data_IF_091322117916
#
_entry.id   IF_091322117916
#
_cell.length_a   1.000
_cell.length_b   1.000
_cell.length_c   1.000
_cell.angle_alpha   90.00
_cell.angle_beta   90.00
_cell.angle_gamma   90.00
#
_symmetry.space_group_name_H-M   'P 1'
#
loop_
_entity.id
_entity.type
_entity.pdbx_description
1 polymer ?
#
# COMPACT_ATOMS: atom_id res chain seq x y z
N UNK A 1 31.10 28.72 23.16
CA UNK A 1 29.16 28.83 23.59
C UNK A 1 28.20 27.58 23.80
N UNK A 2 27.77 27.34 25.26
CA UNK A 2 27.89 26.22 25.61
C UNK A 2 26.20 26.09 25.21
N UNK A 3 25.55 25.33 24.43
CA UNK A 3 24.30 25.52 24.32
C UNK A 3 23.73 24.07 25.25
N UNK A 4 23.52 24.74 26.69
CA UNK A 4 23.39 24.37 27.28
C UNK A 4 21.57 24.46 27.05
N UNK A 5 20.70 23.54 25.86
CA UNK A 5 19.31 23.66 26.15
C UNK A 5 19.12 23.12 26.90
N UNK A 6 17.83 23.92 27.35
CA UNK A 6 17.29 23.31 28.48
C UNK A 6 16.10 22.46 27.73
N UNK A 7 16.19 21.12 28.37
CA UNK A 7 15.52 20.03 27.39
C UNK A 7 13.82 20.12 27.82
N UNK A 8 12.98 20.76 27.46
CA UNK A 8 11.44 20.85 28.13
C UNK A 8 10.77 19.54 28.28
N UNK A 9 10.43 19.21 29.03
CA UNK A 9 9.98 18.33 29.32
C UNK A 9 9.09 17.56 28.02
N UNK A 10 9.22 16.51 28.01
CA UNK A 10 8.59 16.01 27.17
C UNK A 10 7.18 15.37 26.88
N UNK A 11 5.87 15.47 26.97
CA UNK A 11 4.73 14.86 27.05
C UNK A 11 4.46 14.27 26.59
N UNK A 12 3.55 12.85 26.57
CA UNK A 12 3.22 11.54 25.83
C UNK A 12 1.40 12.14 25.53
N UNK A 13 0.90 12.15 24.47
CA UNK A 13 -0.14 12.55 24.79
C UNK A 13 -1.08 11.97 23.39
N UNK A 14 -2.57 11.49 23.77
CA UNK A 14 -3.16 11.29 22.34
C UNK A 14 -3.47 12.54 21.32
N UNK A 15 -3.72 12.40 19.60
CA UNK A 15 -4.43 13.46 19.08
C UNK A 15 -5.83 13.78 19.48
N UNK A 16 -5.80 15.26 19.12
CA UNK A 16 -7.03 16.27 19.76
C UNK A 16 -6.98 16.99 18.46
N UNK A 17 -8.35 17.11 18.33
CA UNK A 17 -8.98 18.19 17.10
C UNK A 17 -7.89 19.94 17.24
N UNK A 18 -7.68 20.11 16.40
CA UNK A 18 -6.72 21.38 15.83
C UNK A 18 -5.57 20.73 15.89
N UNK A 19 -5.18 20.02 16.29
CA UNK A 19 -3.46 19.39 15.83
C UNK A 19 -3.08 19.24 14.16
N UNK A 20 -4.09 18.78 13.90
CA UNK A 20 -3.61 18.44 12.49
C UNK A 20 -3.01 19.08 11.29
N UNK A 21 -2.67 20.80 11.43
CA UNK A 21 -2.10 21.47 10.93
C UNK A 21 -0.54 21.11 11.45
N UNK A 22 -0.52 21.53 12.58
CA UNK A 22 1.61 21.05 13.07
C UNK A 22 1.29 19.82 13.17
N UNK A 23 0.88 18.74 12.63
CA UNK A 23 1.34 17.31 12.87
C UNK A 23 1.72 17.12 11.11
N UNK A 24 0.51 18.02 10.06
CA UNK A 24 0.51 17.80 8.66
C UNK A 24 2.05 18.43 8.46
N UNK A 25 2.33 20.18 9.00
CA UNK A 25 3.82 20.47 9.06
C UNK A 25 5.05 19.79 9.09
N UNK A 26 4.69 19.01 10.27
CA UNK A 26 5.86 18.28 10.97
C UNK A 26 6.76 17.18 10.08
N UNK A 27 5.59 16.39 9.40
CA UNK A 27 5.21 15.60 8.27
C UNK A 27 6.22 16.37 7.17
N UNK A 28 5.42 17.32 6.60
CA UNK A 28 6.31 18.18 5.65
C UNK A 28 7.56 18.16 5.70
N UNK A 29 8.11 18.88 6.95
CA UNK A 29 9.15 19.15 6.99
C UNK A 29 10.21 17.65 7.15
N UNK A 30 10.26 17.19 7.77
CA UNK A 30 10.86 15.45 8.32
C UNK A 30 11.09 14.71 6.82
N UNK A 31 9.97 14.36 6.10
CA UNK A 31 9.81 13.95 5.17
C UNK A 31 10.54 14.32 3.91
N UNK A 32 10.45 15.60 3.92
CA UNK A 32 10.63 17.05 2.59
C UNK A 32 9.57 16.38 1.35
N UNK A 33 8.33 16.32 1.88
CA UNK A 33 7.37 15.80 0.98
C UNK A 33 6.08 16.66 1.08
N UNK A 34 5.60 17.01 0.18
CA UNK A 34 4.03 17.95 0.28
C UNK A 34 3.20 17.22 0.42
N UNK A 35 2.45 17.30 1.24
CA UNK A 35 1.11 16.72 1.92
C UNK A 35 -0.03 17.76 1.93
N UNK A 36 -1.35 17.90 1.59
CA UNK A 36 -1.93 18.46 1.84
C UNK A 36 -3.29 18.59 2.93
N UNK A 37 -3.56 19.16 3.76
CA UNK A 37 -4.09 19.10 4.88
C UNK A 37 -5.28 18.12 4.55
N UNK A 38 -5.99 18.30 3.31
CA UNK A 38 -7.08 17.21 2.56
C UNK A 38 -6.32 15.94 2.66
N UNK A 39 -5.11 15.43 2.40
CA UNK A 39 -4.81 14.11 2.07
C UNK A 39 -4.55 13.71 3.76
N UNK A 40 -4.21 14.32 4.61
CA UNK A 40 -4.24 14.08 5.61
C UNK A 40 -5.14 13.35 6.55
N UNK A 41 -6.09 14.87 6.35
CA UNK A 41 -8.11 14.16 6.65
C UNK A 41 -8.36 13.02 6.00
N UNK A 42 -8.13 12.87 4.87
CA UNK A 42 -8.55 11.39 4.30
C UNK A 42 -7.75 10.29 5.22
N UNK A 43 -6.57 10.48 5.51
CA UNK A 43 -6.04 9.05 5.93
C UNK A 43 -6.38 8.85 7.11
N UNK A 44 -6.35 10.07 8.52
CA UNK A 44 -6.79 10.01 9.47
C UNK A 44 -8.23 9.76 10.11
N UNK A 45 -8.65 10.92 9.73
CA UNK A 45 -10.54 10.83 10.16
C UNK A 45 -11.21 10.20 9.12
N UNK A 46 -11.21 9.97 7.99
CA UNK A 46 -12.01 9.32 7.38
C UNK A 46 -11.78 7.68 7.11
N UNK A 47 -10.94 7.10 7.33
CA UNK A 47 -10.45 5.95 7.58
C UNK A 47 -11.49 4.86 8.11
N UNK A 48 -11.45 3.26 7.34
CA UNK A 48 -12.81 3.20 6.96
C UNK A 48 -13.35 2.30 8.12
N UNK A 49 -12.83 2.46 10.10
CA UNK A 49 -13.14 1.60 10.63
C UNK A 49 -13.47 3.31 11.94
N UNK A 50 -12.64 3.61 12.35
CA UNK A 50 -12.26 5.06 13.29
C UNK A 50 -12.16 6.35 12.61
N UNK A 51 -13.43 7.24 12.63
CA UNK A 51 -13.20 8.26 12.16
C UNK A 51 -12.10 9.27 13.53
N UNK A 52 -12.22 8.89 14.35
CA UNK A 52 -11.06 9.09 15.30
C UNK A 52 -9.77 8.91 15.08
N UNK A 53 -9.02 9.58 14.78
CA UNK A 53 -7.41 9.26 14.62
C UNK A 53 -6.17 8.52 15.23
N UNK A 54 -5.88 7.63 15.66
CA UNK A 54 -5.13 6.42 16.29
C UNK A 54 -3.35 7.30 16.48
N UNK A 55 -3.70 8.47 16.67
CA UNK A 55 -2.15 9.11 16.50
C UNK A 55 -1.46 9.79 18.01
N UNK A 56 -0.20 9.42 18.85
CA UNK A 56 -0.14 9.26 19.92
C UNK A 56 1.11 10.61 19.08
N UNK A 57 1.47 10.98 20.35
CA UNK A 57 2.17 13.20 19.99
C UNK A 57 3.00 12.39 21.13
N UNK A 58 4.27 13.49 20.99
CA UNK A 58 5.24 13.87 22.02
C UNK A 58 5.29 15.14 21.72
N UNK A 59 5.20 16.39 22.24
CA UNK A 59 5.00 17.54 22.60
C UNK A 59 6.62 18.07 23.43
N UNK A 60 7.04 19.12 22.90
CA UNK A 60 8.25 19.67 23.99
C UNK A 60 7.82 21.39 23.80
N UNK A 61 7.28 22.20 25.05
CA UNK A 61 7.01 23.72 25.24
C UNK A 61 6.06 23.78 24.68
N UNK A 62 4.71 23.11 24.24
CA UNK A 62 3.52 22.35 23.71
C UNK A 62 3.59 22.73 22.29
N UNK A 63 4.99 22.72 21.48
CA UNK A 63 4.87 22.24 20.40
C UNK A 63 4.86 20.29 19.81
N UNK A 64 4.68 20.16 18.57
CA UNK A 64 4.73 19.08 18.64
C UNK A 64 5.81 18.46 17.94
N UNK A 65 6.55 17.40 18.59
CA UNK A 65 8.29 17.27 18.31
C UNK A 65 8.28 15.91 17.50
N UNK A 66 7.09 14.84 17.64
CA UNK A 66 7.23 13.69 17.32
C UNK A 66 5.53 13.01 17.32
N UNK A 67 5.87 11.92 16.35
CA UNK A 67 4.07 11.39 16.32
C UNK A 67 4.48 9.71 16.30
N UNK A 68 3.46 9.06 17.29
CA UNK A 68 3.11 7.20 16.05
C UNK A 68 1.92 7.56 15.33
N UNK A 69 1.53 7.21 14.18
CA UNK A 69 0.46 7.25 13.81
C UNK A 69 0.05 5.98 13.11
N UNK A 70 -1.31 5.75 13.14
CA UNK A 70 -1.92 4.38 12.65
C UNK A 70 -3.11 4.69 11.87
N UNK A 71 -3.41 3.55 11.06
CA UNK A 71 -4.44 3.20 10.32
C UNK A 71 -5.14 2.61 10.75
N UNK A 72 -6.18 2.47 11.30
CA UNK A 72 -7.31 1.50 11.91
C UNK A 72 -7.89 0.56 10.81
N UNK A 73 -7.85 -0.92 10.46
CA UNK A 73 -8.18 -1.55 9.75
C UNK A 73 -9.44 -3.15 10.14
N UNK A 74 -10.08 -3.38 9.06
CA UNK A 74 -9.75 -4.79 9.82
C UNK A 74 -9.44 -5.64 8.84
N UNK A 75 -8.95 -6.94 9.32
CA UNK A 75 -8.21 -7.81 9.00
C UNK A 75 -8.61 -8.97 8.93
N UNK A 76 -9.22 -10.20 7.83
CA UNK A 76 -9.57 -11.65 7.70
C UNK A 76 -8.27 -11.96 8.05
N UNK A 77 -8.77 -13.01 9.48
CA UNK A 77 -7.57 -13.54 9.62
C UNK A 77 -8.05 -15.13 10.29
N UNK A 78 -8.47 -16.22 9.19
CA UNK A 78 -9.08 -17.25 8.91
C UNK A 78 -10.30 -17.03 8.30
N UNK A 79 -11.41 -17.70 9.53
CA UNK A 79 -12.97 -17.44 9.33
C UNK A 79 -13.22 -16.10 10.14
N UNK A 80 -12.45 -15.27 10.85
CA UNK A 80 -13.11 -14.22 11.62
C UNK A 80 -12.57 -12.58 10.78
N UNK A 81 -13.09 -11.45 11.47
CA UNK A 81 -12.81 -10.27 11.12
C UNK A 81 -11.70 -9.75 12.38
N UNK A 82 -10.83 -9.47 12.38
CA UNK A 82 -10.06 -8.67 13.82
C UNK A 82 -9.52 -7.34 13.40
N UNK A 83 -9.55 -6.14 14.89
CA UNK A 83 -9.27 -5.01 14.42
C UNK A 83 -7.33 -5.48 13.94
N UNK A 84 -7.53 -4.46 13.24
CA UNK A 84 -5.80 -4.20 12.82
C UNK A 84 -5.57 -2.63 13.08
N UNK A 85 -4.79 -2.40 13.32
CA UNK A 85 -3.44 -1.46 12.79
C UNK A 85 -2.40 -1.16 11.66
N UNK A 86 -2.35 -0.12 10.75
CA UNK A 86 -1.15 -0.30 10.18
C UNK A 86 -0.18 1.13 10.33
N UNK A 87 0.87 0.76 10.90
CA UNK A 87 1.47 1.97 11.51
C UNK A 87 2.33 2.79 10.09
N UNK A 88 2.09 3.63 10.47
CA UNK A 88 2.36 5.27 8.84
C UNK A 88 2.85 6.37 9.79
N UNK A 89 3.58 6.83 8.90
CA UNK A 89 4.07 8.48 9.15
C UNK A 89 4.73 8.74 10.59
N UNK A 90 5.45 7.42 11.35
CA UNK A 90 6.02 7.42 12.43
C UNK A 90 7.52 7.96 12.19
N UNK A 91 7.32 9.17 13.14
CA UNK A 91 8.36 10.36 12.73
C UNK A 91 8.92 11.12 14.41
N UNK A 92 10.13 11.72 14.12
CA UNK A 92 10.24 12.16 15.36
C UNK A 92 11.15 13.52 14.80
N UNK A 93 11.08 14.59 14.71
CA UNK A 93 11.77 15.88 14.24
C UNK A 93 13.16 16.17 14.62
N UNK A 94 14.25 16.35 13.61
CA UNK A 94 15.56 15.97 13.59
C UNK A 94 16.13 16.28 15.01
N UNK A 95 16.36 17.37 15.29
CA UNK A 95 16.11 18.43 16.98
C UNK A 95 16.30 17.19 17.69
N UNK A 96 14.98 17.09 17.67
CA UNK A 96 14.54 15.67 19.04
C UNK A 96 15.15 14.10 18.83
N UNK A 97 15.93 13.68 17.72
CA UNK A 97 16.55 12.78 17.60
C UNK A 97 18.36 12.75 18.87
N UNK A 98 18.29 11.48 19.74
CA UNK A 98 19.31 11.67 20.00
C UNK A 98 19.64 10.10 20.78
N UNK A 99 18.51 9.85 21.42
CA UNK A 99 18.97 8.23 22.54
C UNK A 99 17.50 7.17 21.54
N UNK A 100 18.38 5.93 21.63
CA UNK A 100 17.61 4.69 20.94
C UNK A 100 16.16 4.50 22.21
N UNK A 101 16.60 4.87 23.14
CA UNK A 101 15.24 5.39 24.41
C UNK A 101 14.75 6.37 24.29
N UNK A 102 14.70 6.97 24.04
CA UNK A 102 14.05 8.77 23.55
C UNK A 102 12.45 8.20 23.24
N UNK A 103 12.35 9.79 22.68
CA UNK A 103 10.85 10.23 21.89
C UNK A 103 10.26 8.73 21.40
N UNK A 104 10.63 7.83 20.02
CA UNK A 104 10.07 6.90 19.76
C UNK A 104 9.95 5.47 20.87
N UNK A 105 10.52 5.28 21.44
CA UNK A 105 10.28 4.44 22.16
C UNK A 105 8.95 4.61 23.55
N UNK A 106 8.72 5.80 24.33
CA UNK A 106 7.60 6.51 24.43
C UNK A 106 6.55 6.29 23.99
N UNK A 107 6.38 6.87 22.60
CA UNK A 107 5.67 7.01 21.85
C UNK A 107 4.93 5.47 21.39
N UNK A 108 5.87 4.38 21.09
CA UNK A 108 5.30 3.52 20.91
C UNK A 108 4.78 2.62 22.37
N UNK A 109 5.55 2.76 22.94
CA UNK A 109 4.80 2.01 24.37
C UNK A 109 3.22 2.67 24.56
N UNK A 110 2.71 4.07 24.13
CA UNK A 110 1.82 4.65 24.80
C UNK A 110 1.20 3.96 23.53
N UNK A 111 1.23 3.64 22.01
CA UNK A 111 0.75 3.31 20.86
C UNK A 111 0.32 2.02 21.48
N UNK A 112 1.04 0.92 21.58
CA UNK A 112 0.78 -0.09 21.91
C UNK A 112 -0.06 -0.45 23.21
N UNK A 113 0.11 0.14 24.37
CA UNK A 113 -0.96 0.35 25.08
C UNK A 113 -2.54 0.86 24.78
N UNK A 114 -2.64 1.91 24.26
CA UNK A 114 -3.65 2.31 23.21
C UNK A 114 -4.27 0.94 22.27
N UNK A 115 -3.70 0.67 21.66
CA UNK A 115 -3.36 -0.65 21.01
C UNK A 115 -4.38 -1.71 21.52
N UNK A 116 -4.06 -2.21 22.55
CA UNK A 116 -4.17 -3.03 23.50
C UNK A 116 -6.01 -2.93 23.74
N UNK A 117 -6.29 -1.10 24.42
CA UNK A 117 -7.26 -0.65 25.32
C UNK A 117 -8.57 -0.85 24.39
N UNK A 118 -8.18 -0.58 22.83
CA UNK A 118 -9.33 -0.92 21.74
C UNK A 118 -9.27 -1.92 20.63
N UNK A 119 -8.58 -3.07 21.25
CA UNK A 119 -9.14 -4.19 20.89
C UNK A 119 -8.51 -4.64 19.39
N UNK A 120 -7.67 -4.44 18.81
CA UNK A 120 -6.25 -4.23 18.29
C UNK A 120 -5.76 -5.42 18.40
N UNK A 121 -6.12 -6.64 17.26
CA UNK A 121 -5.26 -8.25 17.46
C UNK A 121 -3.74 -7.67 16.92
N UNK A 122 -3.69 -7.39 16.25
CA UNK A 122 -2.27 -7.06 15.54
C UNK A 122 -1.67 -5.55 14.59
N UNK A 123 -0.87 -5.40 15.01
CA UNK A 123 -0.21 -4.41 14.02
C UNK A 123 0.59 -4.53 13.21
N UNK A 124 0.49 -4.24 12.09
CA UNK A 124 1.57 -4.05 10.67
C UNK A 124 2.14 -3.06 10.10
N UNK A 125 3.10 -3.18 9.35
CA UNK A 125 3.60 -1.96 8.76
C UNK A 125 4.68 -2.47 7.50
N UNK A 126 4.95 -1.35 6.93
CA UNK A 126 5.94 -1.13 5.18
C UNK A 126 7.14 -0.34 5.70
N UNK A 127 7.77 -0.77 6.94
CA UNK A 127 9.16 0.08 6.99
C UNK A 127 9.95 0.24 6.21
N UNK A 128 10.58 1.70 6.25
CA UNK A 128 11.75 1.91 5.47
C UNK A 128 13.09 1.14 6.21
N UNK A 129 13.73 1.38 5.59
CA UNK A 129 15.54 0.64 6.47
C UNK A 129 15.45 1.25 7.98
N UNK A 130 15.39 2.53 7.97
CA UNK A 130 15.81 2.99 9.07
C UNK A 130 14.54 2.48 10.28
N UNK A 131 13.15 2.45 9.80
CA UNK A 131 12.75 2.32 10.83
C UNK A 131 11.91 0.53 10.76
N UNK A 132 12.61 -0.34 10.08
CA UNK A 132 12.84 -1.67 10.50
C UNK A 132 13.77 -1.60 11.18
N UNK A 133 15.43 -1.65 11.25
CA UNK A 133 16.32 -1.51 12.08
C UNK A 133 15.36 -1.05 13.84
N UNK A 134 14.93 0.02 14.05
CA UNK A 134 14.21 0.44 14.98
C UNK A 134 13.30 -0.48 15.29
N UNK A 135 12.15 -0.89 14.84
CA UNK A 135 11.46 -1.62 15.08
C UNK A 135 11.89 -2.86 15.63
N UNK A 136 12.78 -3.39 14.96
CA UNK A 136 13.38 -4.62 15.40
C UNK A 136 14.05 -4.64 16.99
N UNK A 137 14.64 -3.45 16.65
CA UNK A 137 15.57 -3.65 18.17
C UNK A 137 15.19 -2.98 19.84
N UNK A 138 13.85 -1.96 19.41
CA UNK A 138 13.20 -1.18 20.57
C UNK A 138 12.06 -1.25 20.38
N UNK A 139 11.31 -2.47 19.36
CA UNK A 139 10.02 -2.58 19.65
C UNK A 139 9.35 -3.86 19.05
N UNK A 140 10.28 -4.91 19.29
CA UNK A 140 10.05 -6.13 19.51
C UNK A 140 9.26 -6.76 18.24
N UNK A 141 9.59 -5.86 16.58
CA UNK A 141 8.66 -6.35 15.63
C UNK A 141 9.31 -7.54 15.11
N UNK A 142 8.51 -8.10 15.04
CA UNK A 142 8.61 -9.48 14.21
C UNK A 142 8.36 -9.23 12.39
N UNK A 143 9.44 -9.95 11.91
CA UNK A 143 9.26 -10.54 10.29
C UNK A 143 8.02 -11.13 9.90
N UNK A 144 6.92 -10.59 8.95
CA UNK A 144 5.46 -10.91 9.20
C UNK A 144 5.84 -11.85 7.31
N UNK A 145 6.09 -10.87 6.30
CA UNK A 145 6.69 -11.48 5.17
C UNK A 145 7.44 -10.84 4.49
N UNK A 146 8.14 -11.50 3.33
CA UNK A 146 8.90 -11.58 2.71
C UNK A 146 8.24 -11.21 1.13
N UNK A 147 7.82 -9.90 1.02
CA UNK A 147 6.84 -10.24 -0.25
C UNK A 147 7.70 -9.54 -1.62
N UNK A 148 7.11 -10.50 -2.65
CA UNK A 148 7.44 -10.05 -3.99
C UNK A 148 7.42 -9.40 -4.96
N UNK A 149 8.16 -8.35 -5.24
CA UNK A 149 8.00 -7.27 -6.36
C UNK A 149 7.81 -8.15 -7.10
N UNK A 150 7.14 -8.11 -8.45
CA UNK A 150 6.94 -8.20 -9.53
C UNK A 150 7.44 -7.00 -10.53
N UNK A 151 8.00 -7.05 -11.49
CA UNK A 151 8.34 -6.19 -12.52
C UNK A 151 8.55 -6.87 -14.14
N UNK A 152 7.37 -5.63 -14.87
CA UNK A 152 6.89 -6.18 -16.22
C UNK A 152 7.64 -4.53 -17.14
N UNK A 153 8.24 -4.79 -18.26
CA UNK A 153 8.37 -3.83 -19.63
C UNK A 153 7.77 -3.72 -20.36
N UNK A 154 6.67 -2.64 -20.56
CA UNK A 154 5.96 -2.24 -21.61
C UNK A 154 7.27 -0.84 -22.54
N UNK A 155 7.97 -0.49 -22.39
CA UNK A 155 8.45 0.11 -23.07
C UNK A 155 10.19 0.04 -22.94
N UNK A 156 11.03 0.70 -24.06
CA UNK A 156 12.36 0.65 -23.62
C UNK A 156 13.01 1.83 -23.56
N UNK A 157 12.38 2.92 -23.76
CA UNK A 157 12.40 4.03 -23.97
C UNK A 157 12.78 4.99 -22.69
N UNK A 158 12.79 4.79 -21.22
CA UNK A 158 13.59 5.35 -20.44
C UNK A 158 14.86 4.46 -20.37
N UNK A 159 14.72 3.17 -20.42
CA UNK A 159 16.71 2.50 -20.70
C UNK A 159 16.99 3.08 -21.55
N UNK A 160 16.69 3.62 -23.03
CA UNK A 160 17.33 3.99 -23.93
C UNK A 160 17.98 5.37 -23.48
N UNK A 161 16.83 6.18 -22.81
CA UNK A 161 16.87 8.09 -22.43
C UNK A 161 18.70 8.06 -21.77
N UNK A 162 19.04 6.62 -20.86
CA UNK A 162 20.62 6.57 -20.29
C UNK A 162 21.47 6.32 -21.37
N UNK A 163 21.64 6.21 -22.45
CA UNK A 163 22.33 5.48 -23.03
C UNK A 163 22.37 6.27 -24.67
N UNK A 164 21.47 6.59 -25.29
CA UNK A 164 21.66 7.19 -26.14
C UNK A 164 21.38 8.49 -26.46
N UNK A 165 22.19 9.85 -26.59
CA UNK A 165 21.88 11.40 -26.40
C UNK A 165 20.65 11.81 -27.94
N UNK A 166 20.91 11.18 -28.67
CA UNK A 166 19.44 11.45 -29.77
C UNK A 166 17.97 11.03 -29.28
N UNK A 167 17.16 12.17 -29.10
CA UNK A 167 15.85 12.14 -28.06
C UNK A 167 15.00 11.28 -28.88
N UNK A 168 15.06 11.71 -30.53
CA UNK A 168 14.38 10.87 -31.66
C UNK A 168 14.35 9.79 -31.83
N UNK A 169 15.74 8.93 -31.77
CA UNK A 169 15.67 7.64 -31.53
C UNK A 169 15.21 7.17 -30.88
N UNK A 170 15.32 7.49 -29.46
CA UNK A 170 15.01 7.09 -28.08
C UNK A 170 13.16 6.80 -28.22
N UNK A 171 12.67 8.05 -28.55
CA UNK A 171 11.80 7.61 -28.59
C UNK A 171 10.68 7.18 -29.71
N UNK A 172 11.36 6.76 -31.13
CA UNK A 172 11.16 5.98 -31.42
C UNK A 172 11.44 4.39 -31.68
N UNK A 173 12.33 4.12 -31.09
CA UNK A 173 13.14 3.25 -30.39
C UNK A 173 11.58 2.08 -29.25
N UNK A 174 11.45 3.50 -28.70
CA UNK A 174 10.51 3.47 -27.31
C UNK A 174 8.74 3.13 -27.91
N UNK A 175 8.24 3.73 -29.10
CA UNK A 175 7.38 3.65 -29.43
C UNK A 175 6.76 2.36 -30.20
N UNK A 176 8.27 1.75 -31.01
CA UNK A 176 8.05 0.31 -31.62
C UNK A 176 8.11 -0.88 -30.55
N UNK A 177 9.00 -0.65 -29.72
CA UNK A 177 8.84 -1.62 -28.43
C UNK A 177 7.72 -1.59 -27.69
N UNK A 178 6.61 -0.40 -27.32
CA UNK A 178 5.53 -0.38 -26.87
C UNK A 178 4.29 -0.84 -27.85
N UNK A 179 4.87 -0.98 -29.28
CA UNK A 179 3.66 -1.74 -30.35
C UNK A 179 3.63 -3.26 -30.56
N UNK A 180 5.24 -3.62 -29.96
CA UNK A 180 5.92 -5.10 -30.47
C UNK A 180 4.58 -6.03 -28.72
N UNK A 181 4.76 -5.10 -27.60
CA UNK A 181 4.53 -5.47 -26.25
C UNK A 181 2.89 -5.94 -26.35
N UNK A 182 2.32 -4.49 -26.64
CA UNK A 182 0.90 -4.17 -26.96
C UNK A 182 0.56 -5.59 -28.07
N UNK A 183 0.94 -5.97 -29.12
CA UNK A 183 0.66 -7.31 -30.32
C UNK A 183 0.52 -8.02 -29.21
N UNK A 184 1.65 -8.20 -29.20
CA UNK A 184 1.80 -9.79 -27.75
C UNK A 184 0.88 -9.68 -26.76
N UNK A 185 0.19 -8.91 -26.21
CA UNK A 185 -1.13 -8.70 -25.37
C UNK A 185 -2.15 -8.80 -25.86
N UNK A 186 -2.50 -8.21 -27.09
CA UNK A 186 -3.14 -8.63 -27.91
C UNK A 186 -3.64 -9.96 -28.63
N UNK A 187 -2.50 -10.74 -28.94
CA UNK A 187 -2.67 -11.92 -29.34
C UNK A 187 -2.64 -13.01 -28.02
N UNK A 188 -2.12 -13.29 -26.99
CA UNK A 188 -2.14 -14.28 -25.76
C UNK A 188 -3.40 -13.98 -24.72
N UNK A 189 -4.49 -14.70 -25.23
CA UNK A 189 -4.95 -14.85 -24.24
C UNK A 189 -6.30 -15.13 -24.78
N UNK A 190 -7.29 -16.31 -24.65
CA UNK A 190 -8.67 -16.31 -24.46
C UNK A 190 -9.85 -15.31 -23.93
N UNK A 191 -10.43 -14.43 -24.52
CA UNK A 191 -11.41 -13.35 -23.68
C UNK A 191 -12.20 -15.05 -23.60
N UNK A 192 -12.98 -14.50 -21.96
CA UNK A 192 -14.32 -14.87 -21.74
C UNK A 192 -15.31 -14.39 -22.49
N UNK A 193 -16.09 -15.07 -23.41
CA UNK A 193 -17.54 -14.39 -23.99
C UNK A 193 -18.17 -13.91 -23.40
N UNK A 194 -18.51 -14.45 -22.48
CA UNK A 194 -19.48 -13.84 -21.25
C UNK A 194 -19.04 -12.69 -20.16
N UNK A 195 -18.30 -12.30 -20.48
CA UNK A 195 -17.58 -11.37 -19.24
C UNK A 195 -17.78 -10.03 -19.94
N UNK A 196 -18.23 -9.48 -19.21
CA UNK A 196 -18.24 -7.95 -19.47
C UNK A 196 -16.78 -6.97 -18.61
N UNK A 197 -16.36 -6.49 -18.90
CA UNK A 197 -15.19 -5.45 -18.23
C UNK A 197 -15.23 -3.87 -18.78
N UNK A 198 -15.53 -3.28 -17.87
CA UNK A 198 -15.41 -1.76 -17.47
C UNK A 198 -14.89 -1.25 -16.79
N UNK A 199 -14.29 -0.24 -16.96
CA UNK A 199 -13.63 0.85 -16.18
C UNK A 199 -15.23 1.91 -15.41
N UNK A 200 -14.55 1.68 -14.36
CA UNK A 200 -15.36 2.57 -13.15
C UNK A 200 -14.82 3.58 -12.41
N UNK A 201 -15.02 4.64 -11.83
CA UNK A 201 -14.66 5.80 -11.19
C UNK A 201 -14.81 5.57 -9.77
N UNK A 202 -16.10 4.44 -9.38
CA UNK A 202 -16.51 4.64 -8.45
C UNK A 202 -17.26 3.21 -7.63
N UNK A 203 -16.89 2.34 -6.56
CA UNK A 203 -17.83 1.35 -6.55
C UNK A 203 -19.22 1.69 -5.93
N UNK A 204 -20.29 0.57 -6.01
CA UNK A 204 -21.22 0.52 -5.76
C UNK A 204 -21.36 -0.69 -4.45
N UNK A 205 -22.47 -0.79 -3.26
CA UNK A 205 -22.57 -1.86 -2.70
C UNK A 205 -22.72 -3.05 -3.16
N UNK A 206 -22.77 -3.18 -4.40
CA UNK A 206 -22.53 -4.80 -5.01
C UNK A 206 -21.46 -5.14 -4.67
N UNK A 207 -20.46 -4.89 -4.57
CA UNK A 207 -18.93 -4.94 -4.06
C UNK A 207 -18.67 -6.25 -2.92
N UNK A 208 -19.59 -5.53 -1.94
CA UNK A 208 -19.60 -6.53 -0.65
C UNK A 208 -20.09 -7.73 -1.10
N UNK A 209 -21.02 -8.23 -2.35
CA UNK A 209 -21.64 -9.89 -2.77
C UNK A 209 -19.75 -10.23 -3.52
N UNK A 210 -19.05 -9.42 -3.72
CA UNK A 210 -17.80 -10.01 -4.54
C UNK A 210 -17.09 -9.72 -3.41
N UNK A 211 -16.83 -9.30 -2.46
CA UNK A 211 -15.85 -9.59 -1.29
C UNK A 211 -16.58 -10.88 -0.37
N UNK A 212 -17.63 -11.22 -0.28
CA UNK A 212 -18.26 -12.50 0.33
C UNK A 212 -17.45 -13.39 -0.83
N UNK A 213 -17.42 -13.81 -1.39
CA UNK A 213 -17.26 -14.85 -2.80
C UNK A 213 -15.76 -14.79 -3.07
N UNK A 214 -14.84 -13.28 -2.58
CA UNK A 214 -13.61 -13.68 -3.11
C UNK A 214 -12.99 -14.30 -1.04
N UNK A 215 -13.04 -13.30 -0.36
CA UNK A 215 -12.29 -13.68 0.91
C UNK A 215 -12.13 -15.08 1.21
N UNK A 216 -13.01 -15.69 0.88
CA UNK A 216 -12.50 -17.23 1.66
C UNK A 216 -11.10 -17.99 0.73
N UNK A 217 -10.87 -17.45 -0.37
CA UNK A 217 -9.56 -17.69 -1.34
C UNK A 217 -8.42 -17.30 -0.24
N UNK A 218 -8.85 -16.32 0.80
CA UNK A 218 -7.07 -16.20 1.61
C UNK A 218 -7.45 -16.35 2.85
N UNK A 219 -6.82 -16.84 3.58
CA UNK A 219 -6.52 -16.96 5.01
C UNK A 219 -6.65 -15.25 5.74
N UNK A 220 -5.74 -14.72 4.98
CA UNK A 220 -5.03 -13.61 5.91
C UNK A 220 -5.34 -12.35 4.66
N UNK A 221 -6.09 -11.27 4.65
CA UNK A 221 -5.52 -10.01 3.93
C UNK A 221 -6.77 -9.27 4.69
N UNK A 222 -6.41 -7.99 4.06
CA UNK A 222 -7.48 -6.66 4.84
C UNK A 222 -8.41 -6.48 4.38
N UNK A 223 -9.36 -6.65 4.92
CA UNK A 223 -10.94 -6.46 3.85
C UNK A 223 -11.09 -5.72 3.09
N UNK A 224 -11.51 -6.28 1.90
CA UNK A 224 -11.70 -5.33 0.42
C UNK A 224 -13.67 -4.89 0.18
N UNK A 225 -14.28 -4.73 1.41
CA UNK A 225 -15.75 -4.20 1.00
C UNK A 225 -15.51 -2.70 0.51
N UNK A 226 -16.75 -2.59 0.76
CA UNK A 226 -17.07 -1.22 -0.14
C UNK A 226 -16.62 0.33 0.73
N UNK A 227 -16.46 -0.03 1.94
CA UNK A 227 -16.48 0.88 2.54
C UNK A 227 -14.71 1.42 2.49
N UNK A 228 -13.56 -0.27 2.18
CA UNK A 228 -12.40 0.49 1.97
C UNK A 228 -11.98 0.24 1.26
N UNK A 229 -12.91 -0.21 0.01
CA UNK A 229 -12.37 -0.31 -1.53
C UNK A 229 -12.43 1.61 -1.75
N UNK A 230 -13.84 1.81 -1.57
CA UNK A 230 -14.25 3.55 -1.69
C UNK A 230 -13.18 4.37 -1.23
N UNK A 231 -12.75 4.15 -0.05
CA UNK A 231 -11.93 5.02 1.06
C UNK A 231 -10.41 5.13 0.77
N UNK A 232 -9.86 3.83 -0.26
CA UNK A 232 -8.62 3.58 -0.57
C UNK A 232 -8.16 4.32 -1.78
N UNK A 233 -9.68 3.88 -2.53
CA UNK A 233 -9.23 3.96 -4.48
C UNK A 233 -10.26 5.36 -4.57
N UNK A 234 -10.92 5.92 -4.23
CA UNK A 234 -12.05 6.55 -4.73
C UNK A 234 -12.17 8.35 -4.20
N UNK A 235 -12.34 8.33 -2.90
CA UNK A 235 -11.62 9.57 -2.44
C UNK A 235 -10.36 9.99 -1.71
N UNK A 236 -9.41 8.96 -2.01
CA UNK A 236 -7.72 9.63 -1.96
C UNK A 236 -7.81 10.26 -2.64
N UNK A 237 -7.40 12.00 -2.19
CA UNK A 237 -7.25 13.43 -2.57
C UNK A 237 -6.14 13.10 -3.76
N UNK A 238 -6.03 13.78 -5.10
CA UNK A 238 -4.71 14.35 -5.52
C UNK A 238 -3.93 12.48 -6.32
N UNK A 239 -4.77 11.82 -6.38
CA UNK A 239 -4.75 10.23 -6.83
C UNK A 239 -5.68 9.67 -8.09
N UNK A 240 -5.00 9.52 -8.96
CA UNK A 240 -5.49 8.90 -9.99
C UNK A 240 -5.51 7.22 -10.24
N UNK A 241 -6.15 6.57 -9.54
CA UNK A 241 -6.88 5.31 -9.92
C UNK A 241 -7.74 4.99 -10.63
N UNK A 242 -7.40 4.44 -11.47
CA UNK A 242 -8.05 3.40 -12.48
C UNK A 242 -8.88 2.16 -12.33
N UNK A 243 -9.93 1.88 -11.87
CA UNK A 243 -10.63 0.86 -12.12
C UNK A 243 -11.46 0.28 -13.02
N UNK A 244 -10.79 -1.34 -13.18
CA UNK A 244 -11.15 -2.00 -14.11
C UNK A 244 -12.46 -3.32 -13.65
N UNK A 245 -13.60 -3.50 -13.59
CA UNK A 245 -14.53 -4.36 -13.12
C UNK A 245 -14.57 -5.36 -14.39
N UNK A 246 -14.52 -6.48 -13.93
CA UNK A 246 -15.51 -7.36 -14.10
C UNK A 246 -16.35 -8.30 -14.28
N UNK A 247 -17.54 -8.29 -15.05
CA UNK A 247 -18.85 -8.81 -14.49
C UNK A 247 -19.43 -9.99 -15.39
N UNK A 248 -19.45 -11.03 -14.69
CA UNK A 248 -20.67 -12.44 -15.31
C UNK A 248 -21.92 -12.45 -14.84
N UNK A 249 -23.33 -11.87 -15.92
CA UNK A 249 -23.94 -12.55 -15.87
C UNK A 249 -25.12 -11.25 -14.76
N UNK A 250 -24.09 -9.45 -14.35
CA UNK A 250 -24.81 -8.79 -13.81
C UNK A 250 -23.80 -8.85 -12.58
N UNK A 251 -23.43 -10.23 -12.44
CA UNK A 251 -22.59 -10.67 -11.22
C UNK A 251 -21.22 -10.27 -11.23
N UNK A 252 -20.29 -8.93 -10.49
CA UNK A 252 -18.99 -8.67 -10.30
C UNK A 252 -18.23 -10.20 -9.67
N UNK A 253 -17.26 -10.37 -10.91
CA UNK A 253 -16.14 -11.62 -11.03
C UNK A 253 -14.91 -11.44 -10.75
N UNK A 254 -14.50 -10.01 -10.99
CA UNK A 254 -13.16 -9.52 -10.61
C UNK A 254 -12.62 -8.08 -10.86
N UNK A 255 -11.75 -7.92 -10.43
CA UNK A 255 -11.49 -6.23 -10.55
C UNK A 255 -10.09 -6.74 -10.35
N UNK A 256 -9.33 -5.03 -11.37
CA UNK A 256 -8.19 -4.60 -11.39
C UNK A 256 -8.12 -3.40 -10.99
N UNK A 257 -6.75 -3.06 -10.29
CA UNK A 257 -6.78 -1.57 -9.79
C UNK A 257 -5.52 -1.13 -10.53
N UNK A 258 -5.52 -0.35 -11.05
CA UNK A 258 -3.93 0.51 -11.82
C UNK A 258 -4.00 1.56 -11.82
N UNK A 259 -2.98 2.47 -11.19
CA UNK A 259 -2.40 4.01 -11.11
C UNK A 259 -0.92 3.60 -12.32
N UNK A 260 -0.80 5.02 -12.67
CA UNK A 260 0.92 5.27 -12.64
C UNK A 260 1.11 6.89 -12.60
N UNK A 261 2.71 7.22 -12.68
CA UNK A 261 3.26 8.42 -12.13
C UNK A 261 4.30 8.54 -12.92
N UNK A 262 4.73 9.58 -13.22
CA UNK A 262 6.03 9.78 -13.83
C UNK A 262 7.31 10.43 -12.44
N UNK A 263 8.02 9.52 -12.66
CA UNK A 263 9.63 9.25 -11.62
C UNK A 263 10.75 9.29 -12.49
N UNK A 264 11.45 10.37 -12.38
CA UNK A 264 12.83 11.00 -12.76
C UNK A 264 12.36 10.80 -14.51
N UNK A 265 13.37 9.87 -15.37
CA UNK A 265 12.86 9.62 -16.88
C UNK A 265 11.91 8.65 -17.03
N UNK A 266 11.45 8.02 -16.22
CA UNK A 266 10.33 6.86 -16.05
C UNK A 266 8.45 7.15 -15.86
N UNK A 267 7.59 6.53 -16.64
CA UNK A 267 6.71 6.42 -16.06
C UNK A 267 6.55 5.33 -15.47
N UNK A 268 6.18 5.24 -13.97
CA UNK A 268 6.00 3.36 -14.07
C UNK A 268 4.59 3.52 -13.55
N UNK A 269 4.27 1.87 -13.85
CA UNK A 269 2.67 1.76 -13.60
C UNK A 269 2.63 0.71 -12.39
N UNK A 270 1.52 1.04 -11.58
CA UNK A 270 1.37 -0.15 -10.64
C UNK A 270 -0.01 -0.85 -10.52
N UNK A 271 0.09 -1.61 -10.60
CA UNK A 271 -0.98 -3.06 -10.07
C UNK A 271 -1.25 -2.91 -8.75
N UNK A 272 -2.27 -1.99 -8.32
CA UNK A 272 -2.68 -1.57 -6.70
C UNK A 272 -3.26 -2.73 -6.36
N UNK A 273 -4.23 -3.24 -7.16
CA UNK A 273 -5.19 -4.40 -6.44
C UNK A 273 -5.54 -5.34 -7.57
N UNK A 274 -5.62 -6.54 -7.77
CA UNK A 274 -6.34 -7.63 -8.57
C UNK A 274 -6.56 -9.26 -7.90
N UNK A 275 -7.75 -8.95 -7.69
CA UNK A 275 -9.13 -9.94 -7.30
C UNK A 275 -9.90 -9.91 -8.49
N UNK A 276 -9.57 -12.25 -8.42
CA UNK A 276 -11.30 -12.13 -8.87
C UNK A 276 -11.69 -13.74 -8.41
N UNK A 277 -12.52 -14.09 -8.61
CA UNK A 277 -13.17 -15.56 -8.28
C UNK A 277 -12.28 -16.42 -8.53
N UNK A 278 -12.33 -17.78 -8.11
CA UNK A 278 -11.31 -18.90 -8.83
C UNK A 278 -11.28 -18.65 -10.42
N UNK A 279 -11.22 -18.21 -11.33
CA UNK A 279 -11.10 -18.50 -12.72
C UNK A 279 -9.81 -17.56 -12.76
N UNK A 280 -9.04 -18.56 -13.54
CA UNK A 280 -7.71 -18.16 -14.53
C UNK A 280 -8.16 -17.00 -15.40
N UNK A 281 -9.13 -16.94 -16.19
CA UNK A 281 -9.21 -17.01 -17.90
C UNK A 281 -9.85 -15.40 -17.10
N UNK A 282 -10.72 -15.06 -16.17
CA UNK A 282 -11.15 -13.77 -15.92
C UNK A 282 -9.36 -12.90 -15.31
N UNK A 283 -8.94 -13.88 -14.30
CA UNK A 283 -7.68 -12.86 -13.60
C UNK A 283 -6.87 -12.58 -14.84
N UNK A 284 -6.66 -13.30 -16.14
CA UNK A 284 -5.66 -13.24 -17.05
C UNK A 284 -6.40 -12.03 -18.33
N UNK A 285 -7.38 -12.07 -18.06
CA UNK A 285 -8.18 -11.02 -19.71
C UNK A 285 -8.18 -9.47 -18.30
N UNK A 286 -8.26 -9.49 -16.79
CA UNK A 286 -8.23 -8.36 -16.17
C UNK A 286 -6.94 -7.83 -16.36
N UNK A 287 -5.56 -8.54 -15.90
CA UNK A 287 -4.04 -8.16 -16.04
C UNK A 287 -4.05 -7.59 -17.84
N UNK A 288 -4.48 -8.81 -18.84
CA UNK A 288 -4.15 -8.21 -20.21
C UNK A 288 -5.43 -6.62 -20.17
N UNK A 289 -5.89 -6.49 -19.77
CA UNK A 289 -6.58 -5.22 -19.96
C UNK A 289 -6.12 -4.04 -19.52
N UNK A 290 -5.60 -3.94 -18.08
CA UNK A 290 -4.88 -3.15 -17.32
C UNK A 290 -3.49 -2.78 -17.90
N UNK A 291 -2.86 -4.03 -18.36
CA UNK A 291 -1.39 -3.54 -18.80
C UNK A 291 -1.25 -2.82 -20.32
N UNK A 292 -2.59 -3.29 -21.24
CA UNK A 292 -2.50 -2.65 -22.96
C UNK A 292 -3.39 -1.29 -22.11
N UNK A 293 -3.84 -1.23 -20.84
CA UNK A 293 -4.11 0.38 -20.42
C UNK A 293 -3.10 1.30 -20.25
N UNK A 294 -2.34 0.38 -19.24
CA UNK A 294 -1.22 1.29 -18.72
C UNK A 294 -0.38 1.92 -20.21
N UNK A 295 0.15 0.36 -21.32
CA UNK A 295 0.70 0.81 -22.55
C UNK A 295 0.34 2.08 -22.87
N UNK A 296 -1.07 2.22 -23.62
CA UNK A 296 -1.43 3.18 -24.19
C UNK A 296 -1.14 4.76 -23.20
N UNK A 297 -0.79 4.46 -21.99
CA UNK A 297 -0.82 5.96 -21.19
C UNK A 297 0.69 6.00 -21.25
N UNK A 298 1.83 5.43 -22.17
CA UNK A 298 3.05 5.51 -22.10
C UNK A 298 3.82 4.84 -21.36
N UNK A 299 3.09 4.14 -20.24
CA UNK A 299 3.92 3.53 -19.18
C UNK A 299 5.21 2.56 -19.92
N UNK A 300 6.79 3.36 -19.26
CA UNK A 300 7.59 2.26 -19.62
C UNK A 300 8.18 0.57 -18.84
N UNK A 301 7.58 0.70 -17.37
CA UNK A 301 7.35 -0.18 -16.67
C UNK A 301 6.33 -0.53 -15.72
N UNK A 302 5.93 -1.75 -15.09
CA UNK A 302 4.95 -2.18 -14.41
C UNK A 302 5.54 -2.77 -12.97
N UNK A 303 4.98 -2.62 -11.94
CA UNK A 303 5.35 -3.10 -10.84
C UNK A 303 4.19 -3.67 -10.33
N UNK A 304 4.10 -5.05 -9.63
CA UNK A 304 2.59 -5.47 -8.80
C UNK A 304 3.33 -6.12 -7.55
N UNK A 305 2.73 -6.16 -6.49
CA UNK A 305 3.07 -6.81 -5.31
C UNK A 305 2.30 -8.20 -5.08
N UNK A 306 2.96 -9.59 -5.19
CA UNK A 306 1.72 -10.91 -4.44
C UNK A 306 2.64 -11.59 -3.45
N UNK A 307 1.65 -11.91 -2.68
CA UNK A 307 2.38 -12.80 -1.73
C UNK A 307 3.14 -14.13 -2.77
N UNK A 308 3.86 -15.20 -1.44
CA UNK A 308 4.76 -16.37 -2.43
C UNK A 308 3.45 -17.22 -3.01
N UNK A 309 2.49 -17.14 -2.06
CA UNK A 309 1.39 -18.51 -2.82
C UNK A 309 0.35 -17.87 -3.55
N UNK A 310 0.07 -16.54 -3.48
CA UNK A 310 -1.16 -15.99 -4.51
C UNK A 310 -1.77 -16.58 -5.65
N UNK A 311 -2.90 -16.84 -5.51
CA UNK A 311 -3.29 -17.46 -6.64
C UNK A 311 -3.40 -16.72 -7.92
N UNK A 312 -2.96 -15.62 -8.00
CA UNK A 312 -3.32 -14.74 -9.17
C UNK A 312 -1.43 -14.73 -9.72
N UNK A 313 -0.69 -15.04 -8.78
CA UNK A 313 0.95 -14.61 -9.04
C UNK A 313 1.15 -15.37 -10.43
N UNK A 314 0.48 -16.51 -11.12
CA UNK A 314 0.74 -17.79 -11.88
C UNK A 314 0.41 -16.95 -13.08
N UNK A 315 -0.79 -15.97 -13.29
CA UNK A 315 -0.86 -15.01 -13.92
C UNK A 315 -0.19 -13.94 -14.28
N UNK A 316 0.48 -13.50 -13.33
CA UNK A 316 1.89 -12.58 -13.68
C UNK A 316 2.34 -13.26 -14.15
N UNK A 317 3.16 -14.28 -13.87
CA UNK A 317 4.38 -14.62 -14.72
C UNK A 317 3.79 -14.89 -16.53
N UNK A 318 2.54 -15.44 -16.30
CA UNK A 318 2.01 -15.86 -17.52
C UNK A 318 2.71 -14.78 -18.96
N UNK A 319 1.93 -13.25 -17.94
CA UNK A 319 1.94 -12.20 -18.43
C UNK A 319 3.78 -11.96 -18.86
N UNK A 320 4.49 -12.16 -18.26
CA UNK A 320 5.65 -11.93 -18.37
C UNK A 320 6.36 -11.34 -17.38
N UNK A 321 5.77 -10.92 -16.42
CA UNK A 321 6.43 -10.72 -14.94
C UNK A 321 7.23 -11.51 -14.57
N UNK A 322 8.53 -10.79 -14.08
CA UNK A 322 9.88 -11.38 -13.77
C UNK A 322 10.18 -10.92 -11.85
N UNK A 323 10.46 -11.58 -11.05
CA UNK A 323 10.88 -10.91 -9.18
C UNK A 323 11.37 -9.62 -10.02
N UNK A 324 11.64 -8.76 -8.89
CA UNK A 324 12.88 -7.74 -9.17
C UNK A 324 13.37 -7.75 -7.82
N UNK A 325 14.45 -7.52 -7.33
CA UNK A 325 14.80 -7.02 -6.40
C UNK A 325 15.39 -5.87 -6.12
N UNK A 326 15.35 -4.89 -4.95
CA UNK A 326 15.92 -3.61 -4.34
C UNK A 326 14.80 -2.64 -4.93
N UNK A 327 13.60 -3.13 -5.01
CA UNK A 327 12.96 -2.35 -6.19
C UNK A 327 12.27 -1.53 -5.24
N UNK A 328 11.90 -1.98 -4.24
CA UNK A 328 11.11 -1.22 -3.00
C UNK A 328 11.07 -2.05 -1.76
N UNK A 329 11.13 -2.11 -0.03
CA UNK A 329 11.42 -2.71 1.03
C UNK A 329 10.68 -3.36 0.99
N UNK A 330 10.76 -4.59 0.68
CA UNK A 330 9.63 -5.81 0.67
C UNK A 330 9.42 -6.39 1.45
N UNK A 331 9.44 -6.19 2.93
CA UNK A 331 9.39 -6.55 4.34
C UNK A 331 8.39 -6.31 4.78
N UNK A 332 7.19 -6.72 5.46
CA UNK A 332 6.05 -6.45 6.14
C UNK A 332 7.00 -6.92 7.84
N UNK A 333 6.55 -5.88 8.53
CA UNK A 333 6.64 -6.20 10.34
C UNK A 333 5.28 -6.57 11.05
N UNK A 334 5.44 -7.06 12.20
CA UNK A 334 4.25 -7.06 12.79
C UNK A 334 4.10 -6.76 14.36
N UNK A 335 3.59 -6.33 15.13
CA UNK A 335 3.17 -7.01 16.69
C UNK A 335 2.17 -7.26 16.72
N UNK A 336 2.30 -8.57 17.31
CA UNK A 336 0.67 -9.02 18.21
C UNK A 336 0.57 -8.26 19.59
N UNK A 337 -0.69 -8.22 19.75
CA UNK A 337 -1.45 -7.41 20.68
C UNK A 337 -2.21 -8.29 21.67
N UNK A 338 -2.79 -9.43 20.92
CA UNK A 338 -3.85 -10.20 21.57
C UNK A 338 -3.77 -11.91 21.31
N UNK A 339 -3.79 -12.60 21.92
CA UNK A 339 -3.99 -13.69 21.93
C UNK A 339 -4.84 -14.73 20.88
N UNK A 340 -5.67 -13.99 20.45
CA UNK A 340 -6.60 -14.62 19.67
C UNK A 340 -5.98 -15.36 18.48
N UNK A 341 -4.79 -14.33 17.81
CA UNK A 341 -3.96 -14.21 16.85
C UNK A 341 -2.73 -15.17 17.26
N UNK A 342 -2.71 -16.08 16.23
CA UNK A 342 -1.13 -17.17 16.32
C UNK A 342 0.21 -16.52 15.54
N UNK A 343 1.51 -16.64 16.17
CA UNK A 343 2.38 -15.87 15.19
C UNK A 343 2.73 -17.25 14.37
N UNK A 344 2.85 -18.73 14.22
CA UNK A 344 2.68 -19.61 13.34
C UNK A 344 1.79 -19.58 12.30
N UNK A 345 0.76 -18.85 12.19
CA UNK A 345 -0.37 -18.41 11.24
C UNK A 345 0.35 -16.95 10.84
N UNK A 346 0.68 -16.17 11.60
CA UNK A 346 0.60 -14.97 11.06
C UNK A 346 2.20 -14.89 10.31
N UNK A 347 3.27 -15.85 10.67
CA UNK A 347 4.15 -15.79 9.45
C UNK A 347 4.71 -16.90 8.59
N UNK A 348 3.31 -17.39 8.45
CA UNK A 348 2.78 -18.27 6.94
C UNK A 348 2.65 -17.48 6.13
N UNK A 349 3.64 -17.32 5.06
CA UNK A 349 3.52 -16.38 4.04
C UNK A 349 2.56 -16.85 2.75
N UNK A 350 2.25 -18.13 3.39
CA UNK A 350 1.59 -18.84 2.73
C UNK A 350 -0.30 -18.49 2.44
N UNK A 351 -0.49 -17.79 3.41
CA UNK A 351 -1.84 -17.72 3.97
C UNK A 351 -2.34 -16.30 3.56
N UNK A 352 -1.58 -15.18 2.85
CA UNK A 352 -1.39 -14.02 3.01
C UNK A 352 -1.85 -13.52 1.39
N UNK A 353 -2.98 -12.66 1.86
CA UNK A 353 -3.28 -11.56 0.05
C UNK A 353 -2.18 -10.63 0.49
N UNK A 354 -1.29 -10.03 -0.26
CA UNK A 354 -0.99 -8.43 0.05
C UNK A 354 -0.39 -7.90 -1.34
N UNK A 355 -1.47 -6.90 -1.42
CA UNK A 355 -1.04 -6.21 -2.86
C UNK A 355 -0.21 -4.75 -2.37
N UNK A 356 -0.24 -3.41 -3.45
CA UNK A 356 0.33 -2.31 -3.43
C UNK A 356 -0.79 -1.54 -2.35
N UNK A 357 -2.26 -2.36 -2.52
CA UNK A 357 -2.95 -1.76 -1.86
C UNK A 357 -2.79 -1.28 -0.49
N UNK A 358 -2.34 -2.54 0.03
CA UNK A 358 -2.20 -2.63 1.67
C UNK A 358 -1.29 -1.77 2.05
N UNK A 359 -0.14 -0.36 1.47
CA UNK A 359 1.01 0.32 1.69
C UNK A 359 0.06 1.31 1.62
N UNK A 360 0.25 2.69 2.42
CA UNK A 360 -0.17 3.60 2.65
C UNK A 360 0.57 4.29 1.72
N UNK A 361 1.78 4.39 1.67
CA UNK A 361 2.52 4.72 0.74
C UNK A 361 2.46 4.65 -0.62
N UNK A 362 2.00 3.89 -1.04
CA UNK A 362 1.65 3.19 -2.66
C UNK A 362 0.46 3.84 -3.40
#
# INVERSE_FOLDING_TARGET
>A
MNKSSRIDTITIDAYKDGDQEELNNLFCDVFSQNRSLREWEWKFKESPIDSRPFIILARSGGKIVGQHACISLWLKYQDKLVKTVEGVDNLVHNDYRGSMRGIHAKLFQKAEKTAIENGVAVGFGFPNRTGYIIGKRLFNHKDLIKIEVLFKRLSWRSALKRRVKWRFLVNFAGWISSLVIRFFLAIKGKSVSRVKYTWVSTFDESINLFWEKVKDQYAIMVQRDFVYLSWRYCRKPDNTYHILRAELDGSIVGLVIVKYEDYKDARIGFIMESLAIKDSMVVDSLLKKGLMFLSRNKVDFVLARVSSSDPVKRAFYKKGFSPKEGVWNSHIVYVKYSSHVEDSVLCDTSLWHVSFGDCDAA
#
